data_IF_494102247300
#
_entry.id   IF_494102247300
#
_cell.length_a   1.000
_cell.length_b   1.000
_cell.length_c   1.000
_cell.angle_alpha   90.00
_cell.angle_beta   90.00
_cell.angle_gamma   90.00
#
_symmetry.space_group_name_H-M   'P 1'
#
loop_
_entity.id
_entity.type
_entity.pdbx_description
1 polymer ?
#
# COMPACT_ATOMS: atom_id res chain seq x y z
N UNK A 1 22.49 -29.77 11.23
CA UNK A 1 22.24 -31.02 11.55
C UNK A 1 21.62 -31.85 11.39
N UNK A 2 21.12 -32.90 10.29
CA UNK A 2 19.80 -33.77 9.85
C UNK A 2 19.40 -33.84 10.85
N UNK A 3 17.54 -33.90 10.53
CA UNK A 3 16.94 -33.80 11.06
C UNK A 3 16.50 -35.42 11.57
N UNK A 4 16.15 -35.84 12.64
CA UNK A 4 16.27 -36.84 12.83
C UNK A 4 14.99 -37.74 13.58
N UNK A 5 13.89 -38.17 12.66
CA UNK A 5 12.65 -38.57 12.98
C UNK A 5 12.27 -39.33 14.26
N UNK A 6 13.32 -40.10 14.45
CA UNK A 6 13.11 -41.23 15.87
C UNK A 6 13.44 -40.43 17.44
N UNK A 7 14.22 -39.12 16.99
CA UNK A 7 14.53 -38.14 18.40
C UNK A 7 13.34 -37.20 18.31
N UNK A 8 12.71 -36.96 17.61
CA UNK A 8 11.72 -36.01 17.71
C UNK A 8 10.54 -36.90 18.04
N UNK A 9 10.11 -38.02 17.61
CA UNK A 9 8.79 -38.90 18.15
C UNK A 9 9.14 -39.40 19.91
N UNK A 10 10.59 -39.47 20.08
CA UNK A 10 11.09 -39.82 21.56
C UNK A 10 10.44 -37.91 22.33
N UNK A 11 10.43 -37.34 21.98
CA UNK A 11 10.73 -35.88 22.68
C UNK A 11 9.98 -35.25 21.61
N UNK A 12 8.77 -35.02 21.41
CA UNK A 12 8.46 -33.60 20.45
C UNK A 12 7.91 -32.52 20.85
N UNK A 13 8.59 -31.42 20.21
CA UNK A 13 8.65 -30.20 20.42
C UNK A 13 8.20 -28.96 19.88
N UNK A 14 7.31 -28.07 19.82
CA UNK A 14 6.65 -27.34 19.38
C UNK A 14 7.54 -26.73 18.00
N UNK A 15 9.20 -26.09 18.58
CA UNK A 15 9.68 -25.25 18.65
C UNK A 15 11.03 -25.96 17.41
N UNK A 16 10.44 -27.40 17.71
CA UNK A 16 11.38 -28.35 16.66
C UNK A 16 10.79 -28.38 15.79
N UNK A 17 9.56 -28.51 15.90
CA UNK A 17 8.43 -28.76 14.61
C UNK A 17 8.32 -27.46 13.84
N UNK A 18 8.16 -26.28 14.56
CA UNK A 18 8.24 -24.64 13.79
C UNK A 18 10.09 -24.77 12.70
N UNK A 19 11.39 -25.14 13.48
CA UNK A 19 12.51 -25.18 12.89
C UNK A 19 12.70 -25.86 11.57
N UNK A 20 11.56 -27.14 11.21
CA UNK A 20 11.64 -28.41 10.43
C UNK A 20 11.56 -27.63 8.66
N UNK A 21 12.09 -28.19 7.73
CA UNK A 21 11.66 -28.48 6.72
C UNK A 21 10.19 -28.87 5.81
N UNK A 22 9.64 -28.56 5.11
CA UNK A 22 8.63 -29.21 4.36
C UNK A 22 8.68 -30.55 4.03
N UNK A 23 9.88 -31.18 3.70
CA UNK A 23 10.21 -32.22 3.59
C UNK A 23 10.21 -33.31 4.71
N UNK A 24 10.44 -32.40 6.01
CA UNK A 24 10.66 -32.94 7.05
C UNK A 24 9.59 -33.75 7.76
N UNK A 25 8.59 -32.40 7.93
CA UNK A 25 7.58 -32.37 8.50
C UNK A 25 6.07 -33.17 7.25
N UNK A 26 6.78 -33.52 6.36
CA UNK A 26 5.96 -34.61 5.81
C UNK A 26 6.66 -36.06 6.01
N UNK A 27 7.93 -36.07 6.47
CA UNK A 27 8.27 -37.68 7.10
C UNK A 27 7.61 -37.42 8.43
N UNK A 28 7.46 -36.59 9.26
CA UNK A 28 6.90 -36.79 10.72
C UNK A 28 5.10 -37.14 9.93
N UNK A 29 4.48 -36.12 9.39
CA UNK A 29 3.31 -36.23 8.73
C UNK A 29 3.19 -38.21 8.71
N UNK A 30 3.90 -38.42 7.58
CA UNK A 30 3.78 -39.84 7.30
C UNK A 30 3.54 -40.81 8.01
N UNK A 31 4.65 -40.82 9.25
CA UNK A 31 5.13 -41.62 10.85
C UNK A 31 4.12 -42.18 11.45
N UNK A 32 2.95 -40.55 11.38
CA UNK A 32 1.47 -40.58 12.31
C UNK A 32 0.68 -41.03 11.16
N UNK A 33 0.63 -41.60 10.41
CA UNK A 33 -0.09 -41.90 9.12
C UNK A 33 -1.26 -40.55 9.12
N UNK A 34 -0.95 -39.51 8.86
CA UNK A 34 -1.76 -38.19 8.87
C UNK A 34 -1.73 -38.14 7.10
N UNK A 35 -2.94 -38.33 6.54
CA UNK A 35 -3.57 -37.39 5.43
C UNK A 35 -3.63 -35.91 4.91
N UNK A 36 -3.00 -35.96 3.97
CA UNK A 36 -2.69 -34.69 3.55
C UNK A 36 -2.49 -34.80 2.12
N UNK A 37 -3.11 -33.49 1.36
CA UNK A 37 -3.21 -33.38 0.10
C UNK A 37 -1.29 -32.92 -0.93
N UNK A 38 -0.50 -33.42 -1.48
CA UNK A 38 0.66 -33.48 -1.87
C UNK A 38 0.94 -31.83 -2.75
N UNK A 39 -0.24 -31.36 -2.66
CA UNK A 39 -0.07 -29.56 -3.05
C UNK A 39 0.15 -28.71 -1.74
N UNK A 40 -0.26 -29.38 -0.74
CA UNK A 40 -0.63 -28.75 0.69
C UNK A 40 1.36 -27.66 1.34
N UNK A 41 0.75 -26.50 1.42
CA UNK A 41 2.30 -25.71 2.20
C UNK A 41 2.65 -26.33 3.10
N UNK A 42 3.46 -25.84 3.29
CA UNK A 42 4.57 -26.31 4.57
C UNK A 42 3.61 -25.92 5.55
N UNK A 43 3.30 -24.98 6.02
CA UNK A 43 1.88 -24.18 7.07
C UNK A 43 1.04 -25.21 7.07
N UNK A 44 0.53 -25.66 6.21
CA UNK A 44 -0.90 -26.23 5.83
C UNK A 44 -0.59 -27.58 6.62
N UNK A 45 0.58 -28.44 6.51
CA UNK A 45 1.01 -29.60 6.69
C UNK A 45 1.51 -29.84 7.89
N UNK A 46 2.06 -28.45 8.65
CA UNK A 46 2.44 -28.68 9.72
C UNK A 46 1.28 -28.31 10.85
N UNK A 47 0.27 -27.67 10.25
CA UNK A 47 -0.99 -27.80 11.26
C UNK A 47 -1.81 -28.93 11.00
N UNK A 48 -1.57 -29.86 10.28
CA UNK A 48 -2.21 -31.16 10.25
C UNK A 48 -1.31 -31.75 11.38
N UNK A 49 -0.56 -31.95 11.54
CA UNK A 49 0.88 -32.34 12.49
C UNK A 49 -0.22 -32.01 14.54
N UNK A 50 -0.13 -30.45 13.91
CA UNK A 50 0.13 -30.19 15.39
C UNK A 50 -1.08 -30.40 16.27
N UNK A 51 -2.48 -30.46 15.35
CA UNK A 51 -3.54 -31.07 15.61
C UNK A 51 -3.89 -32.18 15.81
N UNK A 52 -3.47 -32.98 14.92
CA UNK A 52 -3.18 -34.17 15.63
C UNK A 52 -2.33 -34.70 17.24
N UNK A 53 -1.10 -34.24 16.75
CA UNK A 53 -0.09 -34.35 18.21
C UNK A 53 -0.79 -33.85 19.38
N UNK A 54 -1.86 -32.94 19.35
CA UNK A 54 -2.80 -32.40 20.37
C UNK A 54 -3.45 -32.83 20.87
N UNK A 55 -4.27 -33.94 19.30
CA UNK A 55 -5.40 -34.42 19.69
C UNK A 55 -4.91 -35.83 20.27
N UNK A 56 -3.84 -36.53 20.16
CA UNK A 56 -3.34 -37.73 20.76
C UNK A 56 -2.97 -37.19 22.17
N UNK A 57 -3.01 -36.27 22.80
CA UNK A 57 -2.12 -35.72 23.57
C UNK A 57 -0.62 -35.46 23.99
N UNK A 58 -0.26 -35.75 23.10
CA UNK A 58 1.28 -35.71 23.05
C UNK A 58 1.93 -34.36 23.23
N UNK A 59 1.04 -33.31 23.00
CA UNK A 59 1.31 -31.92 22.36
C UNK A 59 0.16 -31.40 23.63
N UNK A 60 0.47 -29.87 24.35
CA UNK A 60 -0.37 -29.62 25.17
C UNK A 60 -1.47 -28.53 23.91
N UNK A 61 -2.96 -28.31 24.60
CA UNK A 61 -3.74 -27.60 23.64
C UNK A 61 -3.39 -26.18 23.52
N UNK A 62 -2.49 -25.64 24.68
CA UNK A 62 -2.31 -24.22 24.41
C UNK A 62 -1.50 -24.16 23.11
N UNK A 63 -1.02 -24.98 23.08
CA UNK A 63 0.17 -25.05 21.59
C UNK A 63 -0.69 -24.29 20.36
N UNK A 64 -1.87 -24.81 20.33
CA UNK A 64 -2.75 -24.88 19.08
C UNK A 64 -3.64 -23.14 19.02
N UNK A 65 -3.31 -22.83 19.84
CA UNK A 65 -3.85 -21.45 20.26
C UNK A 65 -2.81 -20.38 20.13
N UNK A 66 -1.67 -20.53 20.05
CA UNK A 66 -0.67 -19.74 19.57
C UNK A 66 0.03 -19.99 18.27
N UNK A 67 -0.34 -21.21 17.49
CA UNK A 67 0.04 -21.36 16.19
C UNK A 67 -1.39 -20.81 14.83
N UNK A 68 -2.11 -20.27 15.62
CA UNK A 68 -3.05 -19.48 14.91
C UNK A 68 -2.70 -18.15 14.18
N UNK A 69 -2.46 -17.23 14.92
CA UNK A 69 -1.91 -16.10 14.81
C UNK A 69 -1.01 -15.60 14.31
N UNK A 70 -0.31 -16.48 12.45
CA UNK A 70 0.43 -16.15 11.43
C UNK A 70 -0.33 -16.29 9.96
N UNK A 71 -1.33 -15.57 9.85
CA UNK A 71 -1.67 -15.78 8.51
C UNK A 71 -0.10 -15.30 7.65
N UNK A 72 0.42 -16.45 6.99
CA UNK A 72 1.07 -16.12 5.64
C UNK A 72 1.05 -15.79 4.42
N UNK A 73 -0.04 -15.86 4.18
CA UNK A 73 -0.51 -15.02 3.04
C UNK A 73 -0.85 -13.78 2.60
N UNK A 74 -1.06 -13.25 3.89
CA UNK A 74 -1.33 -11.67 3.53
C UNK A 74 -0.04 -10.68 2.98
N UNK A 75 0.95 -11.27 2.46
CA UNK A 75 2.27 -10.38 2.12
C UNK A 75 1.94 -10.07 0.73
N UNK A 76 1.41 -10.77 -0.29
CA UNK A 76 0.90 -10.63 -1.10
C UNK A 76 0.07 -9.53 -1.41
N UNK A 77 -1.23 -9.77 -0.51
CA UNK A 77 -2.07 -8.58 -0.50
C UNK A 77 -2.06 -7.60 -0.13
N UNK A 78 -1.23 -7.42 1.10
CA UNK A 78 -0.82 -6.09 1.49
C UNK A 78 0.11 -5.44 0.85
N UNK A 79 1.03 -6.18 -0.27
CA UNK A 79 2.04 -5.40 -1.34
C UNK A 79 0.50 -4.56 -2.52
N UNK A 80 0.19 -5.69 -2.91
CA UNK A 80 -1.08 -5.19 -4.15
C UNK A 80 -1.69 -4.15 -3.70
N UNK A 81 -1.94 -3.98 -2.29
CA UNK A 81 -3.02 -2.58 -1.67
C UNK A 81 -2.03 -1.45 -1.22
N UNK A 82 -0.62 -1.85 -1.05
CA UNK A 82 0.60 -0.74 -0.82
C UNK A 82 0.30 -0.21 -2.49
N UNK A 83 0.53 -0.68 -3.27
CA UNK A 83 0.81 -0.45 -4.81
C UNK A 83 -0.52 0.41 -5.54
N UNK A 84 -1.96 0.05 -4.95
CA UNK A 84 -2.54 0.64 -5.54
C UNK A 84 -2.85 2.16 -4.45
N UNK A 85 -2.83 2.02 -3.28
CA UNK A 85 -2.58 3.15 -2.46
C UNK A 85 -1.31 4.11 -2.95
N UNK A 86 -0.30 3.83 -3.16
CA UNK A 86 0.49 4.89 -3.88
C UNK A 86 0.48 4.97 -5.28
N UNK A 87 -0.33 4.51 -5.90
CA UNK A 87 -1.17 4.83 -7.26
C UNK A 87 -1.51 6.06 -7.05
N UNK A 88 -2.94 5.88 -5.98
CA UNK A 88 -3.79 7.17 -5.74
C UNK A 88 -3.55 8.38 -5.36
N UNK A 89 -2.16 8.33 -4.39
CA UNK A 89 -1.86 8.93 -3.93
C UNK A 89 -0.97 10.18 -5.16
N UNK A 90 -0.17 9.30 -6.09
CA UNK A 90 0.53 9.79 -7.30
C UNK A 90 -0.58 10.88 -8.23
N UNK A 91 -1.76 10.02 -8.60
CA UNK A 91 -2.69 10.81 -9.37
C UNK A 91 -2.92 11.95 -8.98
N UNK A 92 -3.44 11.90 -7.19
CA UNK A 92 -3.86 12.84 -6.37
C UNK A 92 -2.57 14.29 -5.94
N UNK A 93 -1.58 14.30 -6.27
CA UNK A 93 -0.66 14.69 -6.36
C UNK A 93 -0.47 15.46 -8.14
N UNK A 94 -0.46 14.60 -9.35
CA UNK A 94 -0.76 15.11 -10.35
C UNK A 94 -1.61 16.15 -10.28
N UNK A 95 -2.98 15.66 -10.38
CA UNK A 95 -4.20 16.52 -10.24
C UNK A 95 -3.81 17.95 -9.21
N UNK A 96 -3.49 17.79 -7.79
CA UNK A 96 -3.33 19.38 -7.63
C UNK A 96 -2.45 20.18 -8.08
N UNK A 97 -1.39 19.30 -8.78
CA UNK A 97 -0.61 20.33 -9.39
C UNK A 97 -0.94 21.21 -10.43
N UNK A 98 -1.77 20.25 -11.44
CA UNK A 98 -2.29 20.80 -12.34
C UNK A 98 -3.29 21.94 -12.04
N UNK A 99 -4.37 22.16 -11.05
CA UNK A 99 -5.00 22.62 -10.38
C UNK A 99 -4.30 24.09 -9.99
N UNK A 100 -2.84 23.69 -9.45
CA UNK A 100 -2.15 25.17 -8.85
C UNK A 100 -2.03 25.69 -10.04
N UNK A 101 -1.52 25.59 -11.28
CA UNK A 101 -0.64 25.78 -12.81
C UNK A 101 -2.20 26.71 -13.24
N UNK A 102 -2.89 25.76 -13.52
CA UNK A 102 -4.39 26.37 -13.91
C UNK A 102 -4.38 27.81 -13.19
N UNK A 103 -4.71 27.53 -11.71
CA UNK A 103 -5.49 29.00 -11.37
C UNK A 103 -3.92 30.06 -11.15
N UNK A 104 -2.65 29.44 -11.74
CA UNK A 104 -1.59 30.77 -12.06
C UNK A 104 -1.65 31.39 -13.34
N UNK A 105 -2.07 30.70 -13.88
CA UNK A 105 -2.27 31.26 -15.85
C UNK A 105 -3.88 31.71 -15.70
N UNK A 106 -4.58 31.75 -14.77
CA UNK A 106 -5.65 32.17 -15.01
C UNK A 106 -5.36 34.02 -13.97
N UNK A 107 -4.50 34.21 -13.12
CA UNK A 107 -4.22 35.20 -12.70
C UNK A 107 -3.31 35.75 -13.21
N UNK A 108 -2.64 35.14 -13.77
CA UNK A 108 -1.70 36.22 -14.96
C UNK A 108 -2.32 36.84 -16.08
N UNK A 109 -3.32 35.79 -16.62
CA UNK A 109 -4.28 36.53 -17.55
C UNK A 109 -5.49 37.33 -17.43
N UNK A 110 -6.07 37.29 -15.61
CA UNK A 110 -6.49 38.41 -14.99
C UNK A 110 -5.65 40.05 -14.93
N UNK A 111 -4.19 39.86 -14.27
CA UNK A 111 -3.69 41.31 -14.45
C UNK A 111 -3.03 41.06 -15.80
N UNK A 112 -2.82 40.38 -17.05
CA UNK A 112 -2.70 41.39 -17.86
C UNK A 112 -4.02 42.01 -18.86
N UNK A 113 -5.40 41.56 -18.79
CA UNK A 113 -6.19 42.10 -19.15
C UNK A 113 -6.45 43.98 -18.19
N UNK A 114 -6.39 43.31 -16.54
CA UNK A 114 -6.53 44.70 -16.27
C UNK A 114 -5.55 45.66 -16.32
N UNK A 115 -3.96 45.31 -16.84
CA UNK A 115 -3.29 46.34 -17.21
C UNK A 115 -3.52 47.30 -18.50
N UNK A 116 -4.28 46.15 -18.90
CA UNK A 116 -4.76 46.51 -21.02
C UNK A 116 -5.54 46.93 -20.06
N UNK A 117 -6.78 47.59 -19.82
CA UNK A 117 -7.95 48.40 -19.24
C UNK A 117 -7.54 49.72 -18.68
N UNK A 118 -6.13 49.52 -17.86
CA UNK A 118 -5.84 50.97 -17.51
C UNK A 118 -5.33 51.60 -18.33
N UNK A 119 -4.33 51.15 -19.49
CA UNK A 119 -3.87 51.25 -20.67
C UNK A 119 -4.74 52.51 -21.39
N UNK A 120 -5.91 51.41 -21.43
CA UNK A 120 -6.94 52.06 -22.61
C UNK A 120 -7.47 53.34 -21.53
N UNK A 121 -8.19 53.14 -20.33
CA UNK A 121 -8.14 54.38 -19.40
C UNK A 121 -7.43 55.30 -19.76
N UNK A 122 -6.36 55.04 -19.52
CA UNK A 122 -5.48 56.06 -19.66
C UNK A 122 -5.37 56.84 -21.18
N UNK A 123 -5.60 56.31 -22.04
CA UNK A 123 -5.66 57.02 -23.46
C UNK A 123 -6.62 57.63 -23.90
N UNK A 124 -7.96 57.11 -22.99
CA UNK A 124 -9.24 57.98 -23.18
C UNK A 124 -9.35 59.25 -22.39
N UNK A 125 -8.70 59.20 -21.65
CA UNK A 125 -8.46 60.34 -20.50
C UNK A 125 -7.46 61.53 -21.20
N UNK A 126 -6.36 61.68 -21.91
CA UNK A 126 -5.60 61.83 -22.02
C UNK A 126 -6.45 62.57 -23.89
N UNK A 127 -6.97 61.82 -24.36
CA UNK A 127 -7.94 62.42 -25.57
C UNK A 127 -8.84 62.96 -25.14
N UNK A 128 -9.57 63.04 -24.09
CA UNK A 128 -10.64 63.90 -23.35
C UNK A 128 -9.91 65.10 -23.17
N UNK A 129 -9.02 65.09 -22.60
CA UNK A 129 -8.34 66.85 -22.38
C UNK A 129 -8.16 67.49 -23.06
N UNK A 130 -7.27 66.49 -24.18
CA UNK A 130 -6.59 67.40 -25.47
C UNK A 130 -7.91 68.12 -26.25
N UNK A 131 -9.17 67.29 -26.45
CA UNK A 131 -10.31 67.91 -27.42
C UNK A 131 -10.65 69.30 -26.31
N UNK A 132 -10.74 69.66 -25.33
CA UNK A 132 -11.25 70.14 -24.20
C UNK A 132 -10.30 71.85 -23.87
N UNK A 133 -8.91 71.05 -23.62
CA UNK A 133 -7.95 72.41 -23.64
C UNK A 133 -7.74 73.14 -25.14
N UNK A 134 -7.96 72.52 -26.32
CA UNK A 134 -7.96 73.47 -27.66
C UNK A 134 -8.87 74.43 -28.36
N UNK A 135 -10.27 74.75 -27.09
CA UNK A 135 -11.41 75.14 -27.91
C UNK A 135 -11.01 77.04 -26.70
N UNK A 136 -9.91 76.67 -25.84
CA UNK A 136 -9.99 77.97 -25.08
C UNK A 136 -8.84 79.14 -25.67
N UNK A 137 -8.19 79.17 -27.10
CA UNK A 137 -7.47 80.18 -27.31
C UNK A 137 -7.71 81.33 -28.66
N UNK A 138 -9.29 81.60 -28.85
CA UNK A 138 -9.67 82.30 -29.74
C UNK A 138 -10.54 83.46 -29.18
N UNK A 139 -9.86 84.45 -28.83
CA UNK A 139 -10.72 85.59 -28.74
C UNK A 139 -9.36 86.50 -28.33
#
# INVERSE_FOLDING_TARGET
MPFNLDKFVASPSVEELDSLKKSEIVKVAKHYGIEFQPLMRKDEIKRYVLEYLVDESILPSTVLETAITVPTDNTFELKRLEMEMNKEIRLKEMEREREREEREREERERERKEREMQMQKGKRGKRNANAKGGKSKRT
#
